data_IF_481334219271
#
_entry.id   IF_481334219271
#
_cell.length_a   1.000
_cell.length_b   1.000
_cell.length_c   1.000
_cell.angle_alpha   90.00
_cell.angle_beta   90.00
_cell.angle_gamma   90.00
#
_symmetry.space_group_name_H-M   'P 1'
#
loop_
_entity.id
_entity.type
_entity.pdbx_description
1 polymer ?
#
# COMPACT_ATOMS: atom_id res chain seq x y z
N UNK A 1 -19.09 5.32 -2.02
CA UNK A 1 -17.98 5.53 -3.27
C UNK A 1 -18.90 4.29 -4.20
N UNK A 2 -19.64 3.76 -4.13
CA UNK A 2 -20.32 2.60 -5.10
C UNK A 2 -21.74 3.06 -5.26
N UNK A 3 -22.61 2.46 -6.05
CA UNK A 3 -24.07 2.41 -6.44
C UNK A 3 -24.62 0.92 -6.55
N UNK A 4 -25.81 0.78 -5.75
CA UNK A 4 -25.93 -0.64 -6.81
C UNK A 4 -26.40 -0.42 -7.84
N UNK A 5 -26.53 -0.84 -8.72
CA UNK A 5 -27.21 -0.54 -10.13
C UNK A 5 -28.04 -2.13 -10.66
N UNK A 6 -29.42 -2.16 -11.22
CA UNK A 6 -30.24 -3.75 -11.78
C UNK A 6 -29.11 -3.24 -12.99
N UNK A 7 -28.35 -5.11 -13.01
CA UNK A 7 -27.99 -5.44 -14.28
C UNK A 7 -28.41 -6.79 -14.43
N UNK A 8 -28.13 -7.46 -15.54
CA UNK A 8 -27.85 -8.73 -16.37
C UNK A 8 -26.95 -9.69 -15.88
N UNK A 9 -27.14 -10.78 -15.44
CA UNK A 9 -25.56 -11.45 -15.07
C UNK A 9 -25.97 -12.71 -15.60
N UNK A 10 -24.72 -13.19 -16.52
CA UNK A 10 -24.70 -14.58 -16.87
C UNK A 10 -24.09 -15.31 -16.33
N UNK A 11 -24.39 -16.38 -15.62
CA UNK A 11 -24.06 -17.83 -14.79
C UNK A 11 -24.48 -18.62 -14.94
N UNK A 12 -24.00 -20.37 -15.19
CA UNK A 12 -24.02 -21.21 -15.57
C UNK A 12 -24.86 -21.64 -16.31
N UNK A 13 -25.12 -20.97 -17.77
CA UNK A 13 -25.58 -20.78 -18.40
C UNK A 13 -27.02 -19.73 -18.85
N UNK A 14 -27.67 -19.25 -17.94
CA UNK A 14 -28.47 -18.46 -17.82
C UNK A 14 -28.09 -16.95 -17.53
N UNK A 15 -29.13 -16.18 -18.22
CA UNK A 15 -29.35 -14.74 -17.90
C UNK A 15 -29.93 -14.47 -15.81
N UNK A 16 -29.64 -13.59 -15.28
CA UNK A 16 -30.21 -13.05 -14.09
C UNK A 16 -30.37 -11.75 -13.68
N UNK A 17 -31.18 -11.50 -13.41
CA UNK A 17 -31.31 -9.77 -13.33
C UNK A 17 -30.77 -9.72 -11.55
N UNK A 18 -29.81 -9.35 -11.01
CA UNK A 18 -29.72 -8.92 -9.96
C UNK A 18 -28.84 -7.54 -9.43
N UNK A 19 -28.51 -7.21 -8.44
CA UNK A 19 -27.43 -5.47 -8.23
C UNK A 19 -25.98 -6.02 -8.44
N UNK A 20 -25.75 -5.47 -8.91
CA UNK A 20 -24.24 -5.15 -8.53
C UNK A 20 -23.70 -3.26 -7.87
N UNK A 21 -22.79 -3.88 -7.72
CA UNK A 21 -22.15 -2.24 -6.78
C UNK A 21 -21.11 -1.72 -8.04
N UNK A 22 -21.71 -0.80 -8.44
CA UNK A 22 -20.67 0.17 -9.32
C UNK A 22 -20.05 1.42 -8.59
N UNK A 23 -18.29 1.64 -8.98
CA UNK A 23 -17.75 2.51 -8.29
C UNK A 23 -18.38 3.57 -9.17
N UNK A 24 -18.99 5.22 -8.40
CA UNK A 24 -18.79 6.41 -8.42
C UNK A 24 -17.74 7.42 -9.51
N UNK A 25 -18.12 7.86 -10.48
CA UNK A 25 -16.87 9.02 -11.01
C UNK A 25 -17.69 10.22 -11.16
N UNK A 26 -17.12 11.50 -10.69
CA UNK A 26 -17.15 12.73 -10.74
C UNK A 26 -16.54 13.86 -11.87
N UNK A 27 -16.67 14.43 -12.52
CA UNK A 27 -15.59 15.13 -12.67
C UNK A 27 -15.17 16.36 -11.57
N UNK A 28 -14.18 16.89 -11.51
CA UNK A 28 -13.94 18.14 -10.51
C UNK A 28 -13.06 19.05 -11.15
N UNK A 29 -13.43 20.37 -11.69
CA UNK A 29 -12.86 21.42 -11.98
C UNK A 29 -11.73 21.90 -11.23
N UNK A 30 -10.59 22.24 -11.44
CA UNK A 30 -10.00 23.06 -10.52
C UNK A 30 -9.62 24.20 -11.21
N UNK A 31 -10.15 26.03 -10.52
CA UNK A 31 -9.40 26.54 -11.08
C UNK A 31 -8.14 27.86 -9.79
N UNK A 32 -7.81 28.11 -10.51
CA UNK A 32 -6.58 28.55 -10.26
C UNK A 32 -6.35 30.03 -10.32
N UNK A 33 -6.23 31.18 -9.35
CA UNK A 33 -6.22 32.40 -9.58
C UNK A 33 -7.70 32.91 -10.33
N UNK A 34 -8.88 32.19 -10.56
CA UNK A 34 -9.82 32.80 -10.94
C UNK A 34 -10.16 32.23 -12.34
N UNK A 35 -8.93 31.57 -12.85
CA UNK A 35 -9.02 30.79 -14.44
C UNK A 35 -8.65 29.38 -14.43
N UNK A 36 -9.70 28.52 -14.67
CA UNK A 36 -9.76 26.88 -15.11
C UNK A 36 -8.43 26.62 -15.85
N UNK A 37 -8.00 25.60 -14.54
CA UNK A 37 -6.74 25.01 -15.04
C UNK A 37 -6.47 23.60 -15.13
N UNK A 38 -8.02 23.14 -14.73
CA UNK A 38 -7.78 21.65 -15.06
C UNK A 38 -9.05 20.71 -14.67
N UNK A 39 -9.43 19.88 -15.36
CA UNK A 39 -10.57 19.02 -15.02
C UNK A 39 -10.11 17.50 -15.20
N UNK A 40 -10.45 17.08 -13.88
CA UNK A 40 -10.05 15.58 -13.71
C UNK A 40 -11.53 14.79 -13.18
N UNK A 41 -11.51 13.68 -13.85
CA UNK A 41 -12.51 12.34 -13.41
C UNK A 41 -12.11 11.63 -12.30
N UNK A 42 -12.65 11.63 -10.79
CA UNK A 42 -12.13 11.29 -9.87
C UNK A 42 -13.00 10.50 -9.10
N UNK A 43 -12.54 9.35 -7.95
CA UNK A 43 -14.00 9.33 -7.18
C UNK A 43 -14.28 10.49 -6.11
N UNK A 44 -15.26 10.41 -5.72
CA UNK A 44 -16.25 11.81 -4.74
C UNK A 44 -16.02 11.79 -3.32
N UNK A 45 -14.41 11.61 -3.01
CA UNK A 45 -13.94 11.54 -1.65
C UNK A 45 -12.37 12.28 -1.89
N UNK A 46 -12.29 13.11 -0.46
CA UNK A 46 -10.91 13.53 -0.23
C UNK A 46 -10.48 14.65 -1.60
N UNK A 47 -11.34 15.24 -1.81
CA UNK A 47 -11.04 16.46 -3.44
C UNK A 47 -10.27 17.53 -2.69
N UNK A 48 -9.84 17.67 -1.44
CA UNK A 48 -9.11 18.53 -0.97
C UNK A 48 -7.45 17.57 -1.07
N UNK A 49 -7.28 16.82 -0.78
CA UNK A 49 -6.09 16.44 -0.90
C UNK A 49 -5.53 15.99 -2.44
N UNK A 50 -6.74 15.24 -3.11
CA UNK A 50 -6.46 15.51 -4.47
C UNK A 50 -6.10 16.89 -5.20
N UNK A 51 -6.22 18.16 -5.09
CA UNK A 51 -6.06 19.37 -5.45
C UNK A 51 -4.81 19.42 -5.38
N UNK A 52 -4.62 19.08 -3.82
CA UNK A 52 -3.21 19.52 -3.25
C UNK A 52 -2.57 18.71 -3.83
N UNK A 53 -2.59 17.53 -3.70
CA UNK A 53 -1.65 16.49 -4.57
C UNK A 53 -1.27 16.45 -5.92
N UNK A 54 -2.30 17.00 -6.85
CA UNK A 54 -2.27 17.09 -8.18
C UNK A 54 -1.32 18.84 -8.49
N UNK A 55 -1.25 19.79 -7.49
CA UNK A 55 -0.86 21.29 -7.97
C UNK A 55 0.67 20.50 -7.56
N UNK A 56 1.41 19.85 -6.22
CA UNK A 56 2.40 19.44 -5.92
C UNK A 56 3.06 18.52 -7.20
N UNK A 57 2.38 17.21 -7.39
CA UNK A 57 2.96 16.59 -8.08
C UNK A 57 3.07 17.16 -10.08
N UNK A 58 2.19 18.50 -10.33
CA UNK A 58 2.95 19.21 -11.37
C UNK A 58 3.55 20.19 -11.47
N UNK A 59 4.04 20.55 -10.35
CA UNK A 59 4.66 21.59 -10.20
C UNK A 59 4.28 22.73 -10.20
N UNK A 60 3.06 22.93 -10.13
CA UNK A 60 2.23 24.12 -10.02
C UNK A 60 2.78 24.81 -8.76
N UNK A 61 3.03 24.37 -8.03
CA UNK A 61 3.18 24.87 -6.41
C UNK A 61 4.62 23.80 -5.72
N UNK A 62 5.31 24.69 -4.61
CA UNK A 62 6.31 23.83 -4.08
C UNK A 62 6.20 23.79 -3.02
N UNK A 63 5.52 24.53 -2.08
CA UNK A 63 5.30 24.43 -0.72
C UNK A 63 3.93 25.14 -0.51
N UNK A 64 3.36 24.71 0.56
CA UNK A 64 2.08 24.55 1.29
C UNK A 64 1.61 25.82 0.91
N UNK A 65 2.52 27.00 2.14
CA UNK A 65 2.79 28.20 1.49
C UNK A 65 2.38 29.18 0.42
N UNK A 66 2.52 28.49 -0.75
CA UNK A 66 2.16 28.98 -1.91
C UNK A 66 0.80 28.94 -2.28
N UNK A 67 -0.13 28.25 -1.60
CA UNK A 67 -1.80 28.44 -1.56
C UNK A 67 -2.01 29.64 -0.65
N UNK A 68 -2.41 30.42 -1.00
CA UNK A 68 -3.24 31.58 -0.40
C UNK A 68 -4.50 30.60 0.63
N UNK A 69 -5.62 30.44 -0.38
CA UNK A 69 -7.04 29.52 0.27
C UNK A 69 -7.13 28.49 -0.86
N UNK A 70 -7.91 27.96 -0.32
CA UNK A 70 -8.45 26.33 -1.12
C UNK A 70 -9.98 26.37 -0.75
N UNK A 71 -10.99 26.39 -1.16
CA UNK A 71 -12.52 26.65 -1.45
C UNK A 71 -12.55 25.55 -2.52
N UNK A 72 -14.08 24.99 -1.85
CA UNK A 72 -14.25 23.69 -2.80
C UNK A 72 -15.71 23.94 -2.60
N UNK A 73 -16.42 23.72 -3.81
CA UNK A 73 -18.05 23.49 -4.57
C UNK A 73 -17.97 21.17 -4.50
N UNK A 74 -17.93 21.25 -3.45
CA UNK A 74 -18.24 19.47 -3.36
C UNK A 74 -19.34 18.89 -4.58
N UNK A 75 -20.52 19.85 -4.21
CA UNK A 75 -21.58 19.35 -5.16
C UNK A 75 -21.70 19.38 -6.74
N UNK A 76 -20.99 20.71 -7.19
CA UNK A 76 -20.52 20.91 -8.29
C UNK A 76 -19.26 20.42 -9.11
N UNK A 77 -18.53 19.74 -7.77
CA UNK A 77 -17.15 19.39 -8.31
C UNK A 77 -16.50 20.25 -8.41
N UNK A 78 -16.14 21.61 -7.89
CA UNK A 78 -15.41 22.86 -8.27
C UNK A 78 -14.49 23.03 -7.03
N UNK A 79 -13.19 23.34 -7.36
CA UNK A 79 -12.30 23.72 -6.46
C UNK A 79 -11.58 25.32 -6.56
N UNK A 80 -11.50 25.69 -5.80
CA UNK A 80 -11.04 27.44 -6.12
C UNK A 80 -9.56 27.38 -5.72
N UNK A 81 -8.96 27.77 -5.95
CA UNK A 81 -7.25 27.68 -5.52
C UNK A 81 -6.54 28.95 -5.31
N UNK A 82 -6.15 29.85 -4.71
CA UNK A 82 -5.82 31.14 -5.08
C UNK A 82 -3.91 31.33 -4.54
N UNK A 83 -3.65 31.50 -5.18
CA UNK A 83 -1.44 30.81 -4.86
C UNK A 83 -1.41 32.37 -4.70
N UNK A 84 -0.32 32.30 -3.90
CA UNK A 84 0.53 33.64 -3.49
C UNK A 84 1.48 33.95 -4.85
N UNK A 85 1.57 33.57 -5.91
CA UNK A 85 2.28 34.19 -6.86
C UNK A 85 1.03 33.79 -8.02
N UNK A 86 1.69 34.92 -8.88
CA UNK A 86 0.50 34.67 -10.38
C UNK A 86 1.16 33.43 -11.34
N UNK A 87 0.73 32.46 -11.52
CA UNK A 87 0.91 31.83 -12.47
C UNK A 87 1.63 32.72 -13.95
N UNK A 88 2.71 32.51 -14.40
CA UNK A 88 3.52 32.87 -15.08
C UNK A 88 2.94 32.02 -16.41
N UNK A 89 1.94 32.64 -17.12
CA UNK A 89 0.60 32.19 -18.78
C UNK A 89 1.88 31.75 -19.25
N UNK A 90 1.91 31.01 -19.01
CA UNK A 90 2.75 29.42 -20.29
C UNK A 90 1.36 28.45 -20.22
N UNK A 91 0.34 28.59 -20.77
CA UNK A 91 -0.90 27.87 -20.80
C UNK A 91 -0.28 26.62 -21.55
N UNK A 92 0.51 27.17 -22.67
CA UNK A 92 0.80 26.37 -23.48
C UNK A 92 1.71 24.93 -22.89
N UNK A 93 2.24 25.32 -21.93
CA UNK A 93 2.90 23.85 -20.57
C UNK A 93 1.94 23.11 -19.94
N UNK A 94 0.61 24.12 -19.46
CA UNK A 94 -0.37 23.03 -18.63
C UNK A 94 -1.67 22.43 -19.52
N UNK A 95 -2.06 23.35 -20.22
CA UNK A 95 -3.48 23.92 -20.98
C UNK A 95 -4.14 22.66 -22.11
N UNK A 96 -3.41 21.71 -22.40
CA UNK A 96 -3.83 20.74 -23.29
C UNK A 96 -3.89 19.29 -22.78
N UNK A 97 -4.27 19.58 -21.46
CA UNK A 97 -4.53 18.22 -20.99
C UNK A 97 -6.16 17.66 -20.89
N UNK A 98 -6.83 17.21 -21.86
CA UNK A 98 -8.43 16.63 -21.88
C UNK A 98 -8.00 15.24 -21.71
N UNK A 99 -9.03 14.83 -20.98
CA UNK A 99 -9.28 13.48 -20.48
C UNK A 99 -8.77 11.82 -20.46
N UNK A 100 -8.33 11.63 -19.31
CA UNK A 100 -8.28 10.20 -19.21
C UNK A 100 -8.12 9.89 -17.67
N UNK A 101 -8.84 9.23 -17.55
CA UNK A 101 -9.03 8.02 -16.12
C UNK A 101 -8.73 6.92 -16.30
N UNK A 102 -8.35 6.51 -17.73
CA UNK A 102 -7.55 5.17 -17.97
C UNK A 102 -7.44 4.64 -19.30
N UNK A 103 -7.14 5.85 -20.41
CA UNK A 103 -7.19 5.59 -21.92
C UNK A 103 -5.98 6.48 -22.28
N UNK A 104 -5.06 5.57 -23.37
CA UNK A 104 -3.81 6.21 -23.19
C UNK A 104 -3.44 7.12 -24.24
N UNK A 105 -2.81 8.25 -24.06
CA UNK A 105 -2.33 8.75 -25.28
C UNK A 105 -0.35 9.23 -24.30
N UNK A 106 0.35 8.39 -24.62
CA UNK A 106 1.85 8.23 -24.17
C UNK A 106 2.20 10.30 -24.13
N UNK A 107 2.18 10.67 -23.06
CA UNK A 107 3.06 11.50 -23.05
C UNK A 107 4.28 11.85 -23.40
N UNK A 108 5.02 12.38 -24.20
CA UNK A 108 6.66 12.47 -24.75
C UNK A 108 7.27 13.39 -23.61
N UNK A 109 8.39 12.82 -23.04
CA UNK A 109 9.57 13.43 -22.20
C UNK A 109 9.35 14.58 -21.37
N UNK A 110 9.34 13.90 -20.31
CA UNK A 110 9.79 14.62 -19.09
C UNK A 110 9.66 16.33 -18.94
N UNK A 111 8.55 16.86 -18.24
CA UNK A 111 8.14 18.10 -17.96
C UNK A 111 9.30 18.84 -17.66
N UNK A 112 9.85 20.08 -17.66
CA UNK A 112 10.57 20.47 -17.21
C UNK A 112 10.87 20.62 -15.72
N UNK A 113 9.62 20.79 -15.91
CA UNK A 113 9.10 20.87 -13.79
C UNK A 113 10.00 19.20 -13.34
N UNK A 114 9.35 18.19 -14.08
CA UNK A 114 10.12 16.81 -13.68
C UNK A 114 11.61 17.09 -12.66
N UNK A 115 12.45 18.02 -13.87
CA UNK A 115 13.49 17.89 -13.64
C UNK A 115 13.79 18.55 -11.94
N UNK A 116 13.30 19.44 -12.01
CA UNK A 116 13.22 20.33 -10.75
C UNK A 116 12.31 19.59 -9.66
N UNK A 117 11.80 18.53 -9.41
CA UNK A 117 10.93 18.59 -8.59
C UNK A 117 10.75 16.72 -8.31
N UNK A 118 11.34 16.09 -8.87
CA UNK A 118 11.79 15.04 -8.54
C UNK A 118 13.40 14.92 -8.21
N UNK A 119 12.95 13.82 -7.22
CA UNK A 119 13.94 13.55 -6.51
C UNK A 119 15.08 12.12 -6.34
N UNK A 120 16.69 12.36 -6.32
CA UNK A 120 16.80 11.00 -6.24
C UNK A 120 16.75 10.82 -5.04
N UNK A 121 16.19 9.47 -4.37
CA UNK A 121 16.05 9.15 -3.17
C UNK A 121 16.97 8.84 -2.15
N UNK A 122 17.55 9.51 -1.18
CA UNK A 122 18.40 9.04 -0.21
C UNK A 122 18.56 7.83 0.98
N UNK A 123 17.44 7.16 0.60
CA UNK A 123 16.82 6.70 2.08
C UNK A 123 17.80 5.04 2.13
N UNK A 124 17.74 5.17 3.19
CA UNK A 124 18.90 3.76 3.64
C UNK A 124 17.48 2.77 4.12
N UNK A 125 16.64 2.55 4.46
CA UNK A 125 15.07 2.09 4.45
C UNK A 125 15.49 0.70 3.88
N UNK A 126 14.92 -0.82 3.98
CA UNK A 126 15.34 -1.66 3.99
C UNK A 126 13.58 -2.51 4.11
N UNK A 127 13.57 -3.83 3.44
CA UNK A 127 12.71 -4.58 3.40
C UNK A 127 12.55 -5.91 3.38
N UNK A 128 12.48 -6.88 4.32
CA UNK A 128 12.68 -8.55 4.37
C UNK A 128 11.26 -9.10 3.17
N UNK A 129 11.65 -9.85 2.48
CA UNK A 129 10.33 -10.49 1.77
C UNK A 129 9.22 -10.51 2.04
N UNK A 130 8.90 -10.87 3.65
CA UNK A 130 7.62 -11.20 4.01
C UNK A 130 6.86 -9.81 4.38
N UNK A 131 7.95 -8.96 4.44
CA UNK A 131 7.12 -7.58 5.18
C UNK A 131 6.48 -6.87 3.89
N UNK A 132 7.20 -7.19 2.38
CA UNK A 132 7.05 -6.93 0.88
C UNK A 132 5.38 -7.43 0.87
N UNK A 133 5.24 -8.99 0.81
CA UNK A 133 4.28 -9.80 0.64
C UNK A 133 3.03 -9.46 1.78
N UNK A 134 3.42 -8.97 3.30
CA UNK A 134 2.56 -8.30 4.59
C UNK A 134 2.00 -6.94 4.13
N UNK A 135 2.34 -6.22 3.49
CA UNK A 135 2.30 -4.98 3.05
C UNK A 135 1.21 -4.80 2.16
N UNK A 136 1.64 -5.80 0.70
CA UNK A 136 0.68 -5.60 -0.14
C UNK A 136 -0.97 -6.56 -0.12
N UNK A 137 -0.79 -7.76 0.71
CA UNK A 137 -2.01 -8.10 1.61
C UNK A 137 -2.56 -7.11 2.32
N UNK A 138 -1.99 -6.29 3.05
CA UNK A 138 -2.91 -5.33 3.98
C UNK A 138 -3.19 -4.10 3.07
N UNK A 139 -2.78 -4.15 1.98
CA UNK A 139 -3.37 -2.64 1.11
C UNK A 139 -4.90 -3.93 0.46
N UNK A 140 -4.51 -4.51 -0.06
CA UNK A 140 -5.83 -5.29 -0.61
C UNK A 140 -6.93 -6.01 0.36
N UNK A 141 -6.64 -6.19 2.21
CA UNK A 141 -7.72 -6.15 2.60
C UNK A 141 -8.42 -4.88 3.02
N UNK A 142 -7.03 -3.67 3.13
CA UNK A 142 -8.51 -2.40 3.51
C UNK A 142 -8.82 -1.86 2.19
N UNK A 143 -9.09 -2.35 1.38
CA UNK A 143 -9.97 -1.52 0.10
C UNK A 143 -11.22 -2.37 -0.17
N UNK A 144 -12.28 -1.85 0.83
CA UNK A 144 -13.31 -2.41 0.84
C UNK A 144 -14.19 -2.18 -0.74
N UNK A 145 -14.23 -0.45 -1.10
CA UNK A 145 -15.12 -0.36 -2.52
C UNK A 145 -14.16 -1.32 -3.69
N UNK A 146 -12.67 -1.65 -3.74
CA UNK A 146 -12.12 -2.47 -4.70
C UNK A 146 -13.05 -3.92 -4.32
N UNK A 147 -12.93 -4.42 -3.32
CA UNK A 147 -13.50 -6.10 -3.20
C UNK A 147 -14.85 -5.62 -3.88
N UNK A 148 -15.33 -4.77 -3.73
CA UNK A 148 -17.11 -4.83 -3.82
C UNK A 148 -17.22 -4.42 -5.59
N UNK A 149 -16.27 -3.79 -5.85
CA UNK A 149 -16.91 -3.33 -7.34
C UNK A 149 -15.54 -3.43 -8.46
N UNK A 150 -14.33 -3.94 -7.82
CA UNK A 150 -13.12 -3.86 -8.83
C UNK A 150 -13.01 -2.96 -9.50
N UNK A 151 -13.44 -1.85 -9.34
CA UNK A 151 -13.37 0.05 -10.23
C UNK A 151 -12.20 0.65 -9.16
N UNK A 152 -11.26 0.27 -8.61
CA UNK A 152 -10.53 1.38 -8.06
C UNK A 152 -9.08 1.04 -7.77
N UNK A 153 -8.31 1.96 -7.98
CA UNK A 153 -6.72 1.32 -7.97
C UNK A 153 -6.64 2.25 -6.20
N UNK A 154 -5.70 1.77 -5.75
CA UNK A 154 -5.63 1.80 -4.16
C UNK A 154 -3.70 1.78 -4.17
N UNK A 155 -3.27 3.01 -3.46
CA UNK A 155 -2.19 3.92 -2.92
C UNK A 155 -2.11 3.72 -1.31
N UNK A 156 -0.97 3.54 -1.11
CA UNK A 156 -0.67 3.25 0.79
C UNK A 156 0.90 3.97 0.61
N UNK A 157 1.05 4.76 2.04
CA UNK A 157 2.17 5.12 2.20
C UNK A 157 2.42 4.31 3.56
N UNK A 158 3.34 3.34 3.72
CA UNK A 158 4.02 2.31 4.75
C UNK A 158 4.59 2.73 5.17
N UNK A 159 5.13 2.23 6.92
CA UNK A 159 6.12 1.79 7.51
C UNK A 159 6.71 0.54 7.05
N UNK A 160 7.62 -0.31 7.69
CA UNK A 160 7.89 -1.84 7.59
C UNK A 160 6.67 -2.54 7.90
N UNK A 161 5.78 -2.21 8.61
CA UNK A 161 4.89 -3.30 8.99
C UNK A 161 3.46 -2.84 8.78
N UNK A 162 3.52 -1.11 9.06
CA UNK A 162 2.17 -0.72 9.28
C UNK A 162 1.40 0.16 7.88
N UNK A 163 0.19 0.41 7.30
CA UNK A 163 -0.04 1.41 7.03
C UNK A 163 -0.57 2.64 7.50
N UNK A 164 0.19 3.98 7.28
CA UNK A 164 0.24 5.06 7.70
C UNK A 164 -1.38 5.30 6.75
N UNK A 165 -1.66 5.33 5.92
CA UNK A 165 -2.13 5.89 4.92
C UNK A 165 -2.93 5.14 3.79
N UNK A 166 -4.05 5.09 3.63
CA UNK A 166 -4.49 4.47 2.26
C UNK A 166 -5.34 5.58 1.51
N UNK A 167 -5.29 5.46 -0.25
CA UNK A 167 -5.91 6.91 -0.38
C UNK A 167 -6.72 5.04 -1.90
N UNK A 168 -8.15 5.49 -2.26
CA UNK A 168 -8.37 4.91 -3.90
C UNK A 168 -9.03 5.69 -3.92
N UNK A 169 -8.85 5.70 -5.53
CA UNK A 169 -9.77 6.62 -6.56
C UNK A 169 -10.14 5.52 -8.18
N UNK A 170 -10.35 6.07 -8.68
CA UNK A 170 -10.92 5.06 -10.02
C UNK A 170 -9.83 5.49 -11.05
N UNK A 171 -9.14 6.62 -10.87
CA UNK A 171 -7.64 6.73 -11.61
C UNK A 171 -6.33 6.49 -10.62
N UNK A 172 -5.70 5.60 -11.28
CA UNK A 172 -4.46 5.58 -10.40
C UNK A 172 -3.37 6.81 -9.85
N UNK A 173 -3.42 7.75 -11.03
CA UNK A 173 -2.90 9.11 -10.71
C UNK A 173 -3.55 9.37 -9.63
N UNK A 174 -4.66 10.02 -9.69
CA UNK A 174 -5.45 10.41 -8.60
C UNK A 174 -5.53 9.68 -6.84
N UNK A 175 -4.90 8.45 -7.09
CA UNK A 175 -5.64 7.93 -5.95
C UNK A 175 -3.63 7.90 -5.40
N UNK A 176 -2.53 8.36 -6.33
CA UNK A 176 -1.24 8.74 -5.66
C UNK A 176 -1.20 9.98 -5.38
N UNK A 177 -2.28 10.94 -6.37
CA UNK A 177 -1.70 12.45 -5.70
C UNK A 177 -2.96 12.68 -4.17
N UNK A 178 -4.08 11.80 -4.50
CA UNK A 178 -4.71 12.02 -2.90
C UNK A 178 -3.63 12.06 -1.54
N UNK A 179 -3.49 10.34 -1.82
CA UNK A 179 -2.12 10.24 -0.99
C UNK A 179 -0.95 11.45 -0.94
N UNK A 180 -0.61 11.49 -1.88
CA UNK A 180 0.68 12.47 -1.46
C UNK A 180 -0.02 13.92 -0.82
N UNK A 181 -1.35 14.51 -1.40
CA UNK A 181 -1.99 15.63 -0.61
C UNK A 181 -2.31 15.41 1.28
N UNK A 182 -2.60 14.09 1.12
CA UNK A 182 -2.74 13.57 2.72
C UNK A 182 -1.86 14.15 3.54
N UNK A 183 -0.17 13.52 2.81
CA UNK A 183 1.07 13.29 3.27
C UNK A 183 1.46 15.22 3.65
N UNK A 184 1.19 15.85 2.99
CA UNK A 184 1.35 17.10 2.64
C UNK A 184 0.31 18.62 3.90
N UNK A 185 -0.62 18.04 3.50
CA UNK A 185 -1.70 18.31 4.72
C UNK A 185 -1.21 18.26 5.91
N UNK A 186 -1.23 17.24 6.45
CA UNK A 186 -0.45 16.61 7.75
C UNK A 186 0.92 16.84 7.98
N UNK A 187 1.50 17.16 7.24
CA UNK A 187 3.38 17.08 7.54
C UNK A 187 3.59 15.69 7.69
N UNK A 188 3.30 14.98 7.06
CA UNK A 188 3.79 13.53 7.51
C UNK A 188 5.33 13.11 6.50
N UNK A 189 6.23 12.94 7.27
CA UNK A 189 7.32 12.28 6.84
C UNK A 189 7.43 11.29 6.15
N UNK A 190 7.73 11.32 4.67
CA UNK A 190 7.65 9.94 4.23
C UNK A 190 9.17 9.23 3.58
N UNK A 191 10.20 9.96 3.86
CA UNK A 191 11.90 9.41 3.19
C UNK A 191 12.10 8.05 4.02
N UNK A 192 11.49 7.55 4.79
CA UNK A 192 11.71 6.33 5.72
C UNK A 192 10.22 5.62 5.35
N UNK A 193 9.65 5.87 4.44
CA UNK A 193 8.31 5.17 3.82
C UNK A 193 8.35 4.32 2.99
N UNK A 194 7.26 3.61 2.53
CA UNK A 194 7.36 2.84 1.29
C UNK A 194 5.94 3.62 0.61
N UNK A 195 5.77 2.91 -0.89
CA UNK A 195 4.72 3.12 -1.33
C UNK A 195 4.25 1.68 -1.57
N UNK A 196 2.40 1.56 -1.50
CA UNK A 196 2.32 0.07 -1.86
C UNK A 196 0.60 0.75 -2.57
N UNK A 197 0.95 -0.06 -4.23
CA UNK A 197 0.44 0.45 -4.95
C UNK A 197 -0.62 -0.71 -6.01
N UNK A 198 -1.67 -0.33 -6.28
CA UNK A 198 -2.60 -1.78 -6.88
C UNK A 198 -2.10 -1.79 -8.57
N UNK A 199 -1.88 -0.61 -8.60
CA UNK A 199 -1.73 -0.42 -10.59
C UNK A 199 0.06 -0.98 -10.94
N UNK A 200 -0.14 -0.73 -12.01
CA UNK A 200 1.48 -0.70 -12.46
C UNK A 200 2.46 0.40 -12.49
N UNK A 201 3.46 -0.11 -12.19
CA UNK A 201 4.61 0.79 -12.63
C UNK A 201 4.90 1.61 -14.08
N UNK A 202 4.09 2.61 -14.12
CA UNK A 202 4.88 3.81 -14.97
C UNK A 202 5.90 4.44 -14.74
N UNK A 203 6.34 5.14 -15.66
CA UNK A 203 7.35 6.11 -15.72
C UNK A 203 6.51 7.26 -14.85
N UNK A 204 5.48 7.70 -15.17
CA UNK A 204 4.44 8.72 -14.32
C UNK A 204 4.59 8.11 -12.93
N UNK A 205 4.32 6.82 -12.65
CA UNK A 205 4.01 6.77 -11.43
C UNK A 205 5.13 6.31 -10.58
N UNK A 206 6.15 6.17 -11.10
CA UNK A 206 7.59 6.18 -10.78
C UNK A 206 8.27 7.76 -10.27
N UNK A 207 7.42 8.52 -11.16
CA UNK A 207 8.16 10.30 -11.37
C UNK A 207 7.18 10.86 -10.16
N UNK A 208 5.74 10.46 -9.99
CA UNK A 208 5.18 10.53 -8.61
C UNK A 208 5.92 9.79 -7.30
N UNK A 209 6.27 8.96 -7.47
CA UNK A 209 6.73 8.36 -5.67
C UNK A 209 7.92 9.03 -5.86
N UNK A 210 8.87 9.72 -6.23
CA UNK A 210 10.29 10.28 -6.58
C UNK A 210 9.83 11.66 -5.53
N UNK A 211 8.37 12.31 -5.98
CA UNK A 211 7.90 13.42 -5.95
C UNK A 211 7.52 13.76 -4.46
N UNK A 212 7.07 12.15 -3.80
CA UNK A 212 6.46 12.30 -2.94
C UNK A 212 8.06 12.11 -1.79
N UNK A 213 8.53 11.13 -2.21
CA UNK A 213 9.75 11.13 -1.88
C UNK A 213 10.25 9.48 -0.89
N UNK A 214 9.46 8.96 -1.69
CA UNK A 214 9.57 7.31 -0.93
C UNK A 214 11.10 6.86 -2.02
N UNK A 215 11.20 5.62 -0.93
CA UNK A 215 12.47 4.77 -1.77
C UNK A 215 12.33 4.00 -2.44
N UNK A 216 11.26 2.97 -1.85
CA UNK A 216 10.86 1.81 -2.15
C UNK A 216 9.34 2.41 -2.95
N UNK A 217 8.97 1.12 -3.27
CA UNK A 217 7.94 1.23 -4.51
C UNK A 217 7.81 -0.13 -4.93
N UNK A 218 6.10 -0.72 -4.09
CA UNK A 218 5.64 -2.03 -4.12
C UNK A 218 4.57 -2.29 -5.15
N UNK A 219 4.22 -3.17 -6.27
CA UNK A 219 3.54 -3.45 -6.61
C UNK A 219 2.74 -4.44 -7.25
N UNK A 220 1.34 -4.60 -6.89
CA UNK A 220 0.25 -5.63 -7.41
C UNK A 220 0.59 -6.07 -9.07
N UNK A 221 1.22 -4.86 -9.45
CA UNK A 221 1.07 -5.05 -11.08
C UNK A 221 2.53 -5.55 -11.73
N UNK A 222 2.41 -5.04 -13.00
CA UNK A 222 3.89 -5.14 -13.79
C UNK A 222 4.30 -3.67 -13.60
N UNK A 223 5.46 -3.65 -14.03
CA UNK A 223 6.61 -2.10 -14.36
C UNK A 223 6.63 -1.79 -15.71
N UNK A 224 6.72 -0.90 -16.61
CA UNK A 224 7.26 -0.41 -17.83
C UNK A 224 8.69 -0.75 -17.92
N UNK A 225 9.36 -0.98 -19.00
CA UNK A 225 10.95 -0.83 -19.14
C UNK A 225 11.39 0.31 -18.74
N UNK A 226 10.33 1.75 -19.04
CA UNK A 226 11.12 2.92 -18.54
C UNK A 226 10.72 3.06 -17.52
N UNK A 227 9.60 2.77 -16.69
CA UNK A 227 9.61 2.61 -15.40
C UNK A 227 10.65 1.95 -14.72
N UNK A 228 11.70 1.13 -15.18
CA UNK A 228 12.57 0.52 -14.37
C UNK A 228 14.05 1.39 -14.66
N UNK A 229 13.88 1.67 -15.56
CA UNK A 229 14.73 2.61 -15.74
C UNK A 229 15.30 3.79 -14.79
N UNK A 230 13.79 4.44 -14.70
CA UNK A 230 13.59 5.76 -14.13
C UNK A 230 14.16 5.44 -12.85
N UNK A 231 13.29 4.49 -12.09
CA UNK A 231 13.83 3.86 -10.71
C UNK A 231 15.46 3.30 -10.61
N UNK A 232 15.70 2.77 -11.46
CA UNK A 232 17.53 3.02 -11.65
C UNK A 232 18.47 4.04 -11.35
N UNK A 233 17.41 5.58 -12.01
CA UNK A 233 17.94 6.35 -12.07
C UNK A 233 17.80 7.29 -10.61
N UNK A 234 16.62 7.21 -10.64
CA UNK A 234 16.03 8.20 -8.88
C UNK A 234 16.57 7.31 -7.78
N UNK A 235 17.20 6.21 -7.56
CA UNK A 235 17.97 5.38 -6.32
C UNK A 235 15.99 4.44 -5.99
N UNK A 236 15.05 4.33 -6.53
CA UNK A 236 14.06 3.97 -6.48
C UNK A 236 13.85 2.12 -6.54
N UNK A 237 14.00 1.63 -5.20
CA UNK A 237 13.42 -0.11 -5.30
C UNK A 237 12.29 -0.53 -5.99
N UNK A 238 12.03 -0.58 -6.99
CA UNK A 238 10.88 -1.04 -7.48
C UNK A 238 10.79 -2.57 -7.35
N UNK A 239 8.99 -2.93 -6.94
CA UNK A 239 8.77 -4.36 -6.79
C UNK A 239 7.58 -4.33 -7.48
N UNK A 240 7.94 -5.00 -8.44
CA UNK A 240 6.14 -5.78 -9.00
C UNK A 240 5.85 -6.89 -8.97
N UNK A 241 4.76 -7.82 -9.45
CA UNK A 241 4.08 -8.89 -9.86
C UNK A 241 3.73 -9.21 -7.81
N UNK A 242 3.73 -8.57 -7.02
CA UNK A 242 3.57 -8.85 -5.56
C UNK A 242 1.96 -9.74 -5.61
N UNK A 243 2.19 -11.08 -5.23
CA UNK A 243 0.76 -11.46 -5.26
C UNK A 243 1.79 -12.85 -5.00
N UNK A 244 0.15 -13.35 -3.58
CA UNK A 244 0.77 -14.91 -3.14
C UNK A 244 2.34 -14.47 -2.41
N UNK A 245 3.10 -15.43 -2.42
CA UNK A 245 4.31 -15.55 -1.34
C UNK A 245 5.17 -15.27 -3.14
N UNK A 246 5.06 -14.06 -4.19
CA UNK A 246 6.00 -14.42 -4.98
C UNK A 246 5.76 -12.75 -5.28
N UNK A 247 6.82 -12.10 -5.80
CA UNK A 247 7.05 -10.72 -6.40
C UNK A 247 8.55 -11.27 -7.08
N UNK A 248 8.75 -9.60 -7.95
CA UNK A 248 10.33 -9.51 -8.44
C UNK A 248 10.79 -8.50 -8.37
N UNK A 249 12.01 -8.26 -7.94
CA UNK A 249 12.73 -6.80 -7.87
C UNK A 249 12.90 -6.51 -9.45
N UNK A 250 13.07 -5.67 -9.69
CA UNK A 250 13.36 -4.67 -10.79
C UNK A 250 14.47 -3.53 -10.78
N UNK A 251 14.88 -3.08 -9.35
CA UNK A 251 15.95 -2.11 -9.15
C UNK A 251 16.08 -2.11 -7.64
N UNK A 252 17.08 -2.12 -7.66
CA UNK A 252 17.98 -1.36 -5.96
C UNK A 252 17.33 -2.56 -5.46
N UNK A 253 17.90 -3.54 -5.36
CA UNK A 253 17.26 -5.44 -5.04
C UNK A 253 17.87 -5.50 -3.60
N UNK A 254 19.29 -4.84 -3.51
CA UNK A 254 19.59 -5.12 -2.35
C UNK A 254 19.13 -4.06 -0.88
N UNK A 255 18.01 -3.21 -0.70
CA UNK A 255 17.09 -3.02 -0.41
C UNK A 255 16.25 -4.15 0.48
N UNK A 256 16.24 -4.71 -0.28
CA UNK A 256 15.17 -6.13 -0.62
C UNK A 256 15.72 -7.30 0.66
N UNK A 257 15.68 -7.70 1.52
CA UNK A 257 16.39 -8.86 2.16
C UNK A 257 15.87 -10.15 2.33
N UNK A 258 16.41 -11.09 1.82
CA UNK A 258 15.96 -12.41 2.33
C UNK A 258 15.79 -12.34 3.67
N UNK A 259 14.45 -13.15 4.25
CA UNK A 259 14.18 -13.29 5.69
C UNK A 259 15.34 -13.99 5.69
N UNK A 260 16.27 -13.87 7.01
CA UNK A 260 17.04 -14.72 7.43
C UNK A 260 16.35 -16.55 7.71
N UNK A 261 16.47 -17.51 6.89
CA UNK A 261 16.07 -18.80 7.54
C UNK A 261 16.95 -18.91 8.41
N UNK A 262 16.40 -18.75 9.31
CA UNK A 262 16.53 -18.58 10.83
C UNK A 262 17.18 -20.76 11.29
N UNK A 263 18.43 -20.34 11.13
CA UNK A 263 19.04 -21.24 11.67
C UNK A 263 18.71 -20.46 13.12
N UNK A 264 17.90 -21.91 13.56
CA UNK A 264 16.90 -22.96 14.42
C UNK A 264 17.21 -22.15 15.76
N UNK A 265 17.33 -20.77 16.22
CA UNK A 265 17.38 -20.11 17.69
C UNK A 265 16.35 -19.11 17.41
N UNK A 266 15.39 -19.77 18.16
CA UNK A 266 14.07 -18.50 17.85
C UNK A 266 13.72 -17.58 18.54
N UNK A 267 13.91 -16.45 17.48
CA UNK A 267 13.92 -15.02 17.59
C UNK A 267 12.96 -14.70 19.31
N UNK A 268 13.86 -13.81 20.01
CA UNK A 268 13.20 -13.50 21.26
C UNK A 268 12.13 -12.75 21.03
N UNK A 269 11.10 -13.03 20.89
CA UNK A 269 9.51 -12.23 21.33
C UNK A 269 9.93 -11.19 22.33
N UNK A 270 9.54 -9.67 21.97
CA UNK A 270 9.43 -8.98 23.26
C UNK A 270 8.67 -8.57 23.69
N UNK A 271 7.39 -9.86 23.43
CA UNK A 271 6.24 -10.05 24.17
C UNK A 271 6.26 -11.50 25.16
N UNK A 272 6.26 -10.95 26.40
CA UNK A 272 5.81 -11.79 27.39
C UNK A 272 4.72 -12.53 27.23
N UNK A 273 4.90 -14.03 27.03
CA UNK A 273 3.45 -14.54 27.33
C UNK A 273 2.85 -14.90 28.53
N UNK A 274 1.69 -14.71 29.17
CA UNK A 274 1.07 -14.89 30.04
C UNK A 274 0.59 -16.47 30.35
N UNK A 275 1.01 -17.58 31.61
CA UNK A 275 0.88 -18.40 31.15
C UNK A 275 -0.57 -18.88 30.66
N UNK A 276 -1.68 -18.10 31.18
CA UNK A 276 -3.06 -18.43 30.34
C UNK A 276 -3.00 -17.92 28.90
N UNK A 277 -2.01 -17.12 28.27
CA UNK A 277 -1.93 -16.97 27.34
C UNK A 277 -1.41 -18.71 26.55
N UNK A 278 -0.49 -18.74 27.13
CA UNK A 278 0.05 -20.69 26.63
C UNK A 278 -1.11 -21.35 26.69
N UNK A 279 -1.51 -21.42 28.02
CA UNK A 279 -2.99 -22.13 27.84
C UNK A 279 -4.14 -22.48 27.03
N UNK A 280 -4.43 -21.27 26.48
CA UNK A 280 -5.64 -21.12 25.70
C UNK A 280 -4.99 -21.71 24.43
N UNK A 281 -3.80 -21.02 24.26
CA UNK A 281 -2.90 -21.67 22.48
C UNK A 281 -3.11 -23.12 22.63
N UNK A 282 -2.44 -23.74 23.99
CA UNK A 282 -2.26 -25.32 23.93
C UNK A 282 -3.77 -25.86 23.71
N UNK A 283 -4.64 -25.43 23.85
CA UNK A 283 -6.47 -25.65 24.31
C UNK A 283 -6.65 -25.44 22.42
N UNK A 284 -6.25 -24.56 22.22
CA UNK A 284 -6.85 -24.21 20.96
C UNK A 284 -6.01 -25.20 19.29
N UNK A 285 -5.30 -25.58 19.97
CA UNK A 285 -4.21 -26.82 18.97
C UNK A 285 -4.27 -28.64 19.68
N UNK A 286 -4.89 -28.74 20.72
CA UNK A 286 -5.53 -29.99 21.20
C UNK A 286 -5.48 -30.72 19.80
N UNK A 287 -6.52 -30.53 18.92
CA UNK A 287 -6.93 -31.29 17.92
C UNK A 287 -5.52 -31.81 16.85
N UNK A 288 -4.99 -31.12 16.95
CA UNK A 288 -3.47 -31.39 16.01
C UNK A 288 -2.67 -31.75 16.70
N UNK A 289 -1.85 -32.05 18.01
CA UNK A 289 -0.80 -32.01 18.53
C UNK A 289 -1.34 -33.76 18.87
N UNK A 290 -0.17 -34.54 19.21
CA UNK A 290 -0.12 -36.11 19.47
C UNK A 290 -0.32 -35.44 21.13
N UNK A 291 -1.47 -36.76 21.24
CA UNK A 291 -1.96 -37.29 22.60
C UNK A 291 -0.91 -36.64 23.81
N UNK A 292 0.42 -37.39 23.64
CA UNK A 292 1.30 -37.47 24.93
C UNK A 292 1.84 -36.18 25.13
N UNK A 293 2.25 -35.54 23.94
CA UNK A 293 2.83 -34.09 23.85
C UNK A 293 1.95 -33.54 24.03
N UNK A 294 0.64 -33.26 24.34
CA UNK A 294 -0.21 -32.23 24.72
C UNK A 294 -0.30 -32.26 26.08
N UNK A 295 -0.33 -33.48 26.72
CA UNK A 295 -0.57 -33.90 28.39
C UNK A 295 0.90 -33.32 29.22
N UNK A 296 1.93 -33.52 28.23
CA UNK A 296 3.06 -33.35 28.89
C UNK A 296 3.53 -31.47 29.05
N UNK A 297 2.74 -30.98 28.10
CA UNK A 297 2.34 -29.66 27.78
C UNK A 297 1.79 -28.77 28.85
N UNK A 298 0.71 -29.73 28.89
CA UNK A 298 -0.57 -29.45 30.23
C UNK A 298 0.13 -29.39 31.31
N UNK A 299 1.00 -30.61 32.12
CA UNK A 299 1.25 -30.88 33.23
C UNK A 299 2.19 -29.91 33.67
N UNK A 300 3.33 -29.31 32.84
CA UNK A 300 4.68 -28.42 32.95
C UNK A 300 3.92 -26.85 33.03
N UNK A 301 2.79 -26.59 32.38
CA UNK A 301 2.34 -25.36 32.48
C UNK A 301 1.60 -25.17 34.09
N UNK A 302 1.76 -26.56 35.06
CA UNK A 302 0.66 -26.15 35.91
C UNK A 302 2.37 -26.47 37.10
N UNK A 303 3.27 -26.02 36.96
CA UNK A 303 4.56 -25.88 37.36
C UNK A 303 5.04 -24.54 37.30
N UNK A 304 5.63 -23.81 38.18
CA UNK A 304 5.93 -22.27 37.94
C UNK A 304 6.80 -22.51 36.91
N UNK A 305 6.97 -21.87 35.24
CA UNK A 305 8.17 -21.81 34.15
C UNK A 305 8.53 -20.51 34.02
N UNK A 306 10.03 -20.12 33.69
CA UNK A 306 10.62 -19.63 33.32
C UNK A 306 10.17 -18.89 31.93
N UNK A 307 9.89 -17.37 32.27
CA UNK A 307 9.18 -16.39 30.91
C UNK A 307 9.58 -17.17 29.52
N UNK A 308 10.88 -17.23 29.56
CA UNK A 308 11.50 -17.60 28.03
C UNK A 308 10.97 -18.83 27.79
N UNK A 309 10.36 -19.77 28.64
CA UNK A 309 9.69 -21.40 28.31
C UNK A 309 8.57 -21.14 27.75
N UNK A 310 7.71 -20.59 28.76
CA UNK A 310 6.34 -20.04 28.36
C UNK A 310 6.29 -18.93 26.82
N UNK A 311 7.20 -18.60 26.77
CA UNK A 311 7.46 -17.71 25.24
C UNK A 311 7.62 -18.72 23.75
N UNK A 312 8.78 -20.18 23.95
CA UNK A 312 9.29 -21.26 23.63
C UNK A 312 8.30 -22.03 23.38
N UNK A 313 7.06 -22.48 24.59
CA UNK A 313 5.91 -22.97 24.18
C UNK A 313 5.41 -22.39 23.47
N UNK A 314 4.26 -20.83 23.69
CA UNK A 314 3.63 -20.52 23.00
C UNK A 314 3.71 -20.34 21.64
N UNK A 315 5.02 -20.15 21.24
CA UNK A 315 5.94 -19.85 19.86
C UNK A 315 5.43 -21.26 18.68
N UNK A 316 6.30 -22.42 19.42
CA UNK A 316 6.04 -23.59 19.00
C UNK A 316 4.11 -24.17 18.87
N UNK A 317 3.45 -23.75 19.29
CA UNK A 317 2.16 -23.86 19.41
C UNK A 317 1.33 -23.18 18.03
N UNK A 318 2.07 -21.87 18.36
CA UNK A 318 1.41 -20.56 16.68
C UNK A 318 1.58 -21.67 15.75
N UNK A 319 0.39 -21.73 15.02
CA UNK A 319 -0.20 -22.18 13.53
C UNK A 319 0.15 -23.36 13.29
N UNK A 320 0.39 -24.01 14.76
CA UNK A 320 1.11 -25.35 14.20
C UNK A 320 -0.08 -26.64 13.56
N UNK A 321 -1.63 -26.27 13.41
CA UNK A 321 -2.84 -26.41 12.46
C UNK A 321 -2.17 -26.42 10.90
N UNK A 322 -1.41 -25.34 10.79
CA UNK A 322 -1.16 -24.74 9.38
C UNK A 322 0.09 -25.18 8.97
N UNK A 323 0.70 -25.78 9.42
CA UNK A 323 2.24 -26.49 9.77
C UNK A 323 2.12 -28.06 8.64
N UNK A 324 3.25 -28.05 7.58
CA UNK A 324 2.83 -29.26 7.02
C UNK A 324 3.75 -30.22 8.09
N UNK A 325 3.67 -31.57 7.23
CA UNK A 325 4.49 -32.87 8.36
C UNK A 325 5.53 -33.03 8.83
N UNK A 326 6.79 -32.28 8.24
CA UNK A 326 8.01 -32.22 7.89
C UNK A 326 8.55 -31.01 9.30
N UNK A 327 7.95 -30.02 9.61
CA UNK A 327 7.64 -28.82 10.79
C UNK A 327 6.72 -29.19 11.66
N UNK A 328 5.82 -29.68 11.29
CA UNK A 328 5.09 -30.68 13.07
C UNK A 328 5.55 -31.19 13.59
N UNK A 329 6.47 -32.57 12.75
CA UNK A 329 8.09 -33.39 13.17
C UNK A 329 8.80 -32.47 14.26
N UNK A 330 9.24 -31.31 13.77
CA UNK A 330 10.58 -30.81 14.07
C UNK A 330 10.01 -29.98 15.49
N UNK A 331 8.82 -29.47 15.33
CA UNK A 331 8.38 -28.79 16.58
C UNK A 331 7.48 -29.60 17.75
N UNK A 332 7.36 -31.13 17.43
CA UNK A 332 7.28 -31.86 18.15
C UNK A 332 8.37 -32.53 18.89
N UNK A 333 9.33 -32.30 18.07
CA UNK A 333 10.58 -33.07 19.04
C UNK A 333 11.22 -31.50 19.67
N UNK A 334 10.60 -30.44 19.31
CA UNK A 334 10.96 -29.49 20.50
C UNK A 334 10.89 -29.12 21.24
N UNK A 335 9.09 -29.27 21.17
CA UNK A 335 8.20 -28.78 22.33
C UNK A 335 8.30 -30.58 23.42
N UNK A 336 9.07 -31.69 22.71
CA UNK A 336 9.31 -33.13 23.47
C UNK A 336 10.82 -32.90 24.61
N UNK A 337 11.88 -31.75 23.94
CA UNK A 337 12.36 -31.39 24.54
C UNK A 337 12.51 -30.51 25.77
N UNK A 338 11.24 -29.39 25.53
CA UNK A 338 11.33 -28.45 26.96
C UNK A 338 10.09 -29.11 27.69
N UNK A 339 9.27 -30.52 27.49
CA UNK A 339 8.79 -30.83 28.45
C UNK A 339 8.91 -32.30 29.10
N UNK A 340 10.04 -32.83 28.73
CA UNK A 340 10.54 -33.82 29.70
C UNK A 340 11.16 -33.54 30.74
#
# INVERSE_FOLDING_TARGET
MSLKKPISSYRNGTFQNVYDDVVTEVPLTIFINNEEFATMVCSPFHFKELVVGFLFSEGVILFKKDIKSLDMDEDKGFAYVQLTKQLVHNQSFYSKRFIGSCCGKSRQFYFHSDVKTAKTSMTDASLSADQCIQLMENLQQNSDVFKETGGVHNAAVCSHSEIFVNRADIGRHNALDKLYGYCLLNNISVRDKMLVFSGRLSSEVLTKASKIGVGIVLSKSAPTDLAVKLAEDLNITAVGFIRGSSFNIYSHSHRITQNEKGDTTMGSCNIDHSEESVREKLESQKSYLPVSLYQNCKNILNENLHQDTLNEVFHLLKKYDLADEAEQQDRNKKLSTLVE
#
